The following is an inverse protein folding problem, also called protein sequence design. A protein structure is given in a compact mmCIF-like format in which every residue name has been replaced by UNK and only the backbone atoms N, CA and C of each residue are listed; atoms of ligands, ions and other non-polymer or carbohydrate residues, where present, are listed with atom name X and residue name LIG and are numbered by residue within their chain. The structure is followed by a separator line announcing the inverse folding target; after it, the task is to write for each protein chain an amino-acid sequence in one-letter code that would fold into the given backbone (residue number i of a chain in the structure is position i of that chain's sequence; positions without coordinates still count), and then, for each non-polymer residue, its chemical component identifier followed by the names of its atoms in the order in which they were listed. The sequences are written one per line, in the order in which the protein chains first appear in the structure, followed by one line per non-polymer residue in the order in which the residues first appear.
data_IF_652445873095
#
_entry.id   IF_652445873095
#
_cell.length_a   1.000
_cell.length_b   1.000
_cell.length_c   1.000
_cell.angle_alpha   90.00
_cell.angle_beta   90.00
_cell.angle_gamma   90.00
#
_symmetry.space_group_name_H-M   'P 1'
#
loop_
_entity.id
_entity.type
_entity.pdbx_description
1 polymer ?
#
# COMPACT_ATOMS: atom_id res chain seq x y z
N UNK A 1 -2.80 19.97 -13.23
CA UNK A 1 -3.54 20.08 -11.79
C UNK A 1 -3.73 18.74 -11.30
N UNK A 2 -2.35 18.27 -10.68
CA UNK A 2 -2.34 17.53 -9.32
C UNK A 2 -3.32 17.22 -8.39
N UNK A 3 -4.68 16.65 -8.63
CA UNK A 3 -5.68 16.84 -7.31
C UNK A 3 -4.91 16.41 -6.24
N UNK A 4 -4.86 17.02 -5.07
CA UNK A 4 -4.47 16.78 -3.99
C UNK A 4 -4.66 15.47 -3.46
N UNK A 5 -3.60 14.59 -2.77
CA UNK A 5 -4.18 13.67 -2.50
C UNK A 5 -5.37 13.60 -1.54
N UNK A 6 -6.17 12.32 -1.49
CA UNK A 6 -7.41 12.38 -0.72
C UNK A 6 -7.35 12.72 0.90
N UNK A 7 -6.18 12.57 1.42
CA UNK A 7 -5.63 12.68 2.50
C UNK A 7 -5.72 14.43 2.90
N UNK A 8 -5.19 15.49 1.89
CA UNK A 8 -5.23 16.62 1.84
C UNK A 8 -7.10 16.66 1.71
N UNK A 9 -7.57 16.00 0.96
CA UNK A 9 -9.41 16.62 1.45
C UNK A 9 -9.93 15.99 2.86
N UNK A 10 -9.51 14.93 2.91
CA UNK A 10 -9.92 14.39 4.21
C UNK A 10 -9.43 15.55 5.46
N UNK A 11 -8.10 15.69 5.92
CA UNK A 11 -7.95 17.11 6.72
C UNK A 11 -8.40 18.02 5.82
N UNK A 12 -8.76 18.31 5.52
CA UNK A 12 -9.93 19.49 5.07
C UNK A 12 -11.49 19.32 5.38
N UNK A 13 -11.98 18.05 5.19
CA UNK A 13 -13.30 17.91 5.99
C UNK A 13 -12.97 17.81 7.02
N UNK A 14 -11.96 17.73 8.44
CA UNK A 14 -12.02 17.56 9.60
C UNK A 14 -12.85 19.20 10.00
N UNK A 15 -13.33 19.44 10.78
CA UNK A 15 -13.89 20.59 10.89
C UNK A 15 -12.82 21.36 11.66
N UNK A 16 -12.91 22.82 11.50
CA UNK A 16 -11.46 24.13 11.97
C UNK A 16 -11.26 23.73 13.36
N UNK A 17 -11.85 23.16 14.06
CA UNK A 17 -12.18 23.21 15.10
C UNK A 17 -11.14 22.20 16.05
N UNK A 18 -11.08 20.98 15.24
CA UNK A 18 -10.31 19.58 15.63
C UNK A 18 -9.22 20.10 14.86
N UNK A 19 -9.40 20.76 13.53
CA UNK A 19 -8.04 20.81 12.95
C UNK A 19 -7.09 21.55 13.80
N UNK A 20 -7.45 22.62 14.73
CA UNK A 20 -6.91 23.29 15.97
C UNK A 20 -6.20 22.13 16.92
N UNK A 21 -6.43 20.95 17.33
CA UNK A 21 -6.24 20.54 18.02
C UNK A 21 -5.29 19.46 17.64
N UNK A 22 -3.47 19.89 17.53
CA UNK A 22 -2.79 18.85 16.82
C UNK A 22 -3.07 17.17 17.39
N UNK A 23 -2.99 16.94 18.29
CA UNK A 23 -3.25 15.50 19.04
C UNK A 23 -4.27 14.77 18.22
N UNK A 24 -5.63 15.73 18.04
CA UNK A 24 -6.83 14.99 17.56
C UNK A 24 -6.81 14.94 16.08
N UNK A 25 -6.07 16.01 15.08
CA UNK A 25 -5.92 16.09 14.15
C UNK A 25 -4.64 14.38 13.51
N UNK A 26 -3.78 14.07 14.65
CA UNK A 26 -2.41 13.27 14.35
C UNK A 26 -3.37 12.09 14.43
N UNK A 27 -4.12 11.72 15.61
CA UNK A 27 -5.12 10.39 16.21
C UNK A 27 -6.40 10.24 14.73
N UNK A 28 -7.13 11.35 14.13
CA UNK A 28 -7.90 10.83 12.78
C UNK A 28 -6.84 10.73 11.68
N UNK A 29 -5.83 11.14 11.61
CA UNK A 29 -4.67 10.74 10.84
C UNK A 29 -4.35 9.27 11.26
N UNK A 30 -3.87 9.14 11.90
CA UNK A 30 -3.39 7.93 12.63
C UNK A 30 -4.66 6.59 12.41
N UNK A 31 -5.97 6.72 12.49
CA UNK A 31 -7.10 5.99 12.16
C UNK A 31 -7.29 6.41 10.39
N UNK A 32 -7.01 7.34 10.08
CA UNK A 32 -7.60 7.15 8.15
C UNK A 32 -6.20 6.76 7.07
N UNK A 33 -5.23 7.15 7.74
CA UNK A 33 -4.10 6.38 6.79
C UNK A 33 -3.52 4.94 7.18
N UNK A 34 -3.51 4.27 6.22
CA UNK A 34 -2.92 2.89 6.38
C UNK A 34 -1.76 2.89 7.24
N UNK A 35 -1.41 2.12 8.01
CA UNK A 35 0.09 1.89 8.35
C UNK A 35 0.91 1.39 7.25
N UNK A 36 0.11 0.40 6.34
CA UNK A 36 1.15 -0.10 4.74
C UNK A 36 0.34 -0.42 4.03
N UNK A 37 1.09 -0.55 2.71
CA UNK A 37 0.24 -0.71 1.48
C UNK A 37 -0.02 -2.11 1.03
N UNK A 38 0.37 -3.24 1.76
CA UNK A 38 0.81 -4.43 1.83
C UNK A 38 -1.01 -5.17 1.87
N UNK A 39 -1.73 -4.27 2.47
CA UNK A 39 -3.34 -5.27 2.62
C UNK A 39 -3.65 -4.35 0.97
N UNK A 40 -3.83 -3.11 0.52
CA UNK A 40 -4.60 -2.80 -0.53
C UNK A 40 -3.69 -3.46 -1.97
N UNK A 41 -2.33 -4.53 -1.73
CA UNK A 41 -2.06 -5.17 -2.77
C UNK A 41 -2.69 -6.62 -2.73
N UNK A 42 -3.22 -7.25 -1.34
CA UNK A 42 -3.24 -8.66 -1.42
C UNK A 42 -4.95 -8.43 -1.65
N UNK A 43 -5.61 -7.06 -1.27
CA UNK A 43 -6.83 -6.86 -2.19
C UNK A 43 -7.18 -6.11 -3.40
N UNK A 44 -6.18 -6.13 -4.60
CA UNK A 44 -5.96 -5.59 -5.78
C UNK A 44 -6.69 -4.09 -5.45
N UNK A 45 -6.63 -3.30 -4.56
CA UNK A 45 -7.03 -1.84 -4.11
C UNK A 45 -6.21 -0.99 -5.42
N UNK A 46 -6.28 -1.18 -6.50
CA UNK A 46 -5.29 0.12 -7.24
C UNK A 46 -5.18 1.55 -6.93
N UNK A 47 -6.68 2.31 -6.19
CA UNK A 47 -6.60 3.38 -6.28
C UNK A 47 -6.02 3.81 -4.98
N UNK A 48 -5.42 2.63 -3.91
CA UNK A 48 -5.20 3.40 -2.37
C UNK A 48 -3.74 2.71 -3.32
N UNK A 49 -3.75 2.04 -3.64
CA UNK A 49 -1.98 2.11 -3.86
C UNK A 49 -1.58 3.11 -4.77
N UNK A 50 -2.31 3.47 -5.80
CA UNK A 50 -1.87 4.92 -6.75
C UNK A 50 -2.02 6.23 -5.23
N UNK A 51 -2.74 6.28 -4.63
CA UNK A 51 -3.02 7.72 -3.37
C UNK A 51 -1.95 6.97 -2.47
N UNK A 52 -1.76 6.31 -1.50
CA UNK A 52 -0.91 6.11 -0.76
C UNK A 52 0.48 5.68 -0.64
N UNK A 53 0.69 4.83 -2.66
CA UNK A 53 1.85 4.21 -2.63
C UNK A 53 3.03 5.09 -2.23
N UNK A 54 2.96 5.96 -2.31
CA UNK A 54 4.27 7.17 -1.84
C UNK A 54 4.49 7.70 -0.98
N UNK A 55 3.08 7.43 0.14
CA UNK A 55 3.40 7.98 1.34
C UNK A 55 2.95 6.93 2.69
N UNK A 56 2.91 5.96 2.38
CA UNK A 56 2.79 4.12 3.08
C UNK A 56 4.22 3.64 3.01
N UNK A 57 4.89 2.96 3.77
CA UNK A 57 5.76 1.91 3.47
C UNK A 57 5.04 0.89 2.48
N UNK A 58 5.98 0.35 1.65
CA UNK A 58 5.58 -0.82 1.24
C UNK A 58 6.55 -1.99 2.33
N UNK A 59 5.82 -3.55 2.04
CA UNK A 59 6.88 -4.51 3.08
C UNK A 59 6.97 -5.56 2.10
N UNK A 60 7.84 -6.43 2.31
CA UNK A 60 7.89 -7.59 2.45
C UNK A 60 6.60 -8.92 2.24
N UNK A 61 5.63 -8.31 2.91
CA UNK A 61 4.08 -8.73 2.66
C UNK A 61 3.23 -8.40 1.45
N UNK A 62 3.65 -7.15 1.09
CA UNK A 62 3.06 -6.23 0.09
C UNK A 62 3.82 -7.45 -1.54
N UNK A 63 4.93 -7.91 -1.61
CA UNK A 63 4.96 -8.82 -2.55
C UNK A 63 4.70 -10.02 -2.50
N UNK A 64 4.55 -10.23 -1.21
CA UNK A 64 4.09 -11.91 -0.63
C UNK A 64 2.57 -11.87 -1.13
N UNK A 65 1.72 -10.60 -1.11
CA UNK A 65 0.33 -10.31 -1.12
C UNK A 65 0.01 -10.27 -2.73
N UNK A 66 1.22 -9.81 -3.52
CA UNK A 66 1.19 -9.81 -4.78
C UNK A 66 1.40 -10.86 -5.79
N UNK A 67 2.42 -11.52 -4.78
CA UNK A 67 2.77 -13.42 -5.58
C UNK A 67 1.63 -14.04 -5.54
N UNK A 68 0.80 -13.91 -4.11
CA UNK A 68 -0.44 -14.84 -3.94
C UNK A 68 -1.50 -14.26 -4.98
N UNK A 69 -1.51 -13.42 -5.59
CA UNK A 69 -2.60 -12.76 -5.76
C UNK A 69 -1.93 -12.88 -7.73
N UNK A 70 -0.84 -13.22 -8.07
CA UNK A 70 -0.29 -13.45 -9.41
C UNK A 70 -0.30 -12.15 -10.53
N UNK A 71 -0.07 -11.15 -9.34
CA UNK A 71 0.19 -9.80 -9.77
C UNK A 71 1.78 -9.37 -10.40
N UNK A 72 1.79 -9.56 -11.61
CA UNK A 72 2.96 -9.45 -12.29
C UNK A 72 3.34 -8.24 -12.21
N UNK A 73 2.41 -7.31 -12.76
CA UNK A 73 3.05 -5.87 -12.43
C UNK A 73 3.23 -5.14 -11.30
N UNK A 74 2.61 -5.73 -10.35
CA UNK A 74 3.50 -5.01 -9.04
C UNK A 74 5.03 -5.83 -8.94
N UNK A 75 4.99 -7.04 -8.84
CA UNK A 75 5.64 -7.80 -8.67
C UNK A 75 7.24 -7.37 -9.37
N UNK A 76 7.28 -6.57 -11.03
CA UNK A 76 7.83 -6.16 -11.72
C UNK A 76 8.10 -4.73 -10.97
N UNK A 77 7.12 -3.70 -10.73
CA UNK A 77 7.69 -2.87 -10.14
C UNK A 77 8.69 -2.65 -8.63
N UNK A 78 8.04 -3.32 -7.91
CA UNK A 78 8.50 -4.00 -6.87
C UNK A 78 9.51 -4.40 -6.82
N UNK A 79 10.25 -5.24 -8.04
CA UNK A 79 11.57 -5.74 -8.06
C UNK A 79 12.41 -4.33 -8.78
N UNK A 80 11.79 -3.63 -9.26
CA UNK A 80 12.64 -2.70 -10.06
C UNK A 80 12.83 -1.09 -9.31
N UNK A 81 12.08 -0.78 -7.92
CA UNK A 81 11.92 0.38 -7.39
C UNK A 81 12.32 -0.17 -6.25
N UNK A 82 12.15 -1.19 -5.45
CA UNK A 82 12.85 -1.48 -3.98
C UNK A 82 13.26 -2.71 -4.35
N UNK A 83 14.09 -2.64 -2.94
CA UNK A 83 15.45 -3.81 -2.68
C UNK A 83 14.58 -4.59 -1.67
N UNK A 84 13.82 -4.77 -1.07
CA UNK A 84 12.78 -5.52 -0.66
C UNK A 84 12.68 -6.58 -1.08
N UNK A 85 13.65 -8.02 -1.59
CA UNK A 85 13.94 -8.93 -2.39
C UNK A 85 13.12 -9.65 -1.85
N UNK A 86 13.16 -10.44 -3.03
CA UNK A 86 11.98 -11.55 -3.00
C UNK A 86 12.15 -12.58 -1.86
N UNK A 87 11.19 -12.95 -0.90
CA UNK A 87 11.22 -13.37 0.22
C UNK A 87 10.47 -14.85 -0.20
N UNK A 88 11.19 -15.92 0.34
CA UNK A 88 10.86 -17.38 0.66
C UNK A 88 9.61 -17.48 1.01
N UNK A 89 9.01 -16.29 1.25
CA UNK A 89 7.60 -16.45 1.31
C UNK A 89 6.84 -16.09 0.42
N UNK A 90 7.54 -15.38 -0.83
CA UNK A 90 6.63 -14.80 -1.68
C UNK A 90 6.68 -16.09 -2.48
N UNK A 91 7.46 -17.00 -2.77
CA UNK A 91 7.63 -18.13 -3.50
C UNK A 91 6.55 -19.12 -2.80
N UNK A 92 6.75 -19.15 -1.74
CA UNK A 92 5.73 -20.43 -1.40
C UNK A 92 4.42 -19.82 -1.11
N UNK A 93 4.10 -18.63 -1.50
CA UNK A 93 2.59 -17.91 -1.69
C UNK A 93 2.49 -18.17 -3.35
N UNK A 94 3.46 -17.79 -3.93
CA UNK A 94 2.67 -18.01 -5.55
C UNK A 94 2.53 -19.32 -5.33
N UNK A 95 3.75 -20.73 -5.26
CA UNK A 95 3.12 -21.65 -5.43
C UNK A 95 1.99 -22.45 -4.93
N UNK A 96 1.47 -21.76 -3.49
CA UNK A 96 0.06 -22.17 -3.09
C UNK A 96 -0.87 -21.78 -4.18
N UNK A 97 -0.93 -20.62 -4.82
CA UNK A 97 -1.72 -20.36 -5.28
C UNK A 97 -1.65 -20.50 -6.63
N UNK A 98 -0.83 -21.42 -7.42
CA UNK A 98 -0.57 -21.27 -8.58
C UNK A 98 -0.09 -20.47 -9.48
N UNK A 99 0.26 -19.31 -9.27
CA UNK A 99 1.16 -18.20 -9.81
C UNK A 99 2.97 -18.50 -9.99
N UNK A 100 3.09 -19.04 -10.17
CA UNK A 100 4.87 -19.30 -9.59
C UNK A 100 5.36 -18.24 -10.77
N UNK A 101 5.13 -18.78 -12.18
CA UNK A 101 4.80 -17.78 -13.71
C UNK A 101 5.34 -16.37 -13.18
N UNK A 102 4.42 -15.59 -12.12
CA UNK A 102 4.89 -14.14 -11.85
C UNK A 102 5.87 -13.91 -10.99
N UNK A 103 6.85 -14.63 -10.43
CA UNK A 103 8.28 -14.55 -9.76
C UNK A 103 9.07 -14.69 -11.00
N UNK A 104 8.73 -15.08 -11.94
CA UNK A 104 10.10 -15.22 -13.32
C UNK A 104 10.41 -13.68 -13.48
#
# INVERSE_FOLDING_TARGET
METPPPLSSARLAIPIQLRALPHVADLVSSFLMPKTVDAAVYNDLHRVLEVYGDICPWTARAMKGAAARGRVDLLQWLRDNRTEGCSIEAFTSAAAYDHLDALQ
#
